data_IF_106974366977
#
_entry.id   IF_106974366977
#
_cell.length_a   1.000
_cell.length_b   1.000
_cell.length_c   1.000
_cell.angle_alpha   90.00
_cell.angle_beta   90.00
_cell.angle_gamma   90.00
#
_symmetry.space_group_name_H-M   'P 1'
#
loop_
_entity.id
_entity.type
_entity.pdbx_description
1 polymer ?
#
# COMPACT_ATOMS: atom_id res chain seq x y z
N UNK A 1 17.74 12.51 84.60
CA UNK A 1 17.52 13.06 83.42
C UNK A 1 17.71 11.96 82.28
N UNK A 2 16.75 11.24 81.37
CA UNK A 2 16.57 10.25 80.51
C UNK A 2 16.10 11.04 79.18
N UNK A 3 17.14 11.28 78.13
CA UNK A 3 16.53 11.52 77.14
C UNK A 3 15.90 10.33 75.97
N UNK A 4 14.69 10.82 75.67
CA UNK A 4 14.36 9.96 74.60
C UNK A 4 14.73 9.93 73.61
N UNK A 5 15.35 9.43 72.79
CA UNK A 5 15.78 9.13 71.25
C UNK A 5 14.80 8.98 70.32
N UNK A 6 13.44 9.49 69.73
CA UNK A 6 12.91 9.27 68.89
C UNK A 6 13.17 8.63 67.57
N UNK A 7 13.33 7.47 67.28
CA UNK A 7 13.47 7.34 65.89
C UNK A 7 12.15 7.37 64.60
N UNK A 8 12.59 8.34 63.93
CA UNK A 8 11.61 8.00 62.71
C UNK A 8 12.04 7.29 61.73
N UNK A 9 11.43 6.20 61.04
CA UNK A 9 11.26 5.79 60.26
C UNK A 9 10.63 6.10 59.44
N UNK A 10 11.46 6.97 58.53
CA UNK A 10 10.76 7.37 57.10
C UNK A 10 10.54 5.75 56.00
N UNK A 11 9.35 6.05 55.87
CA UNK A 11 8.73 5.19 54.88
C UNK A 11 8.63 5.89 53.20
N UNK A 12 9.65 5.63 52.70
CA UNK A 12 10.13 5.93 50.95
C UNK A 12 9.16 5.16 50.43
N UNK A 13 7.68 5.52 49.73
CA UNK A 13 6.87 5.18 49.05
C UNK A 13 7.78 5.35 47.90
N UNK A 14 8.01 4.03 46.95
CA UNK A 14 8.36 4.24 45.55
C UNK A 14 7.50 4.04 44.70
N UNK A 15 6.92 5.18 44.13
CA UNK A 15 5.99 5.60 43.30
C UNK A 15 6.44 4.94 42.04
N UNK A 16 6.12 3.77 41.39
CA UNK A 16 6.58 3.10 40.25
C UNK A 16 5.95 4.17 39.43
N UNK A 17 6.37 4.75 38.71
CA UNK A 17 5.84 5.19 37.20
C UNK A 17 4.63 4.50 36.44
N UNK A 18 3.71 4.84 36.50
CA UNK A 18 2.47 4.32 36.13
C UNK A 18 2.69 4.13 34.47
N UNK A 19 2.76 3.12 34.18
CA UNK A 19 3.03 3.31 32.59
C UNK A 19 1.77 3.10 31.86
N UNK A 20 1.59 4.17 31.44
CA UNK A 20 0.13 4.78 30.85
C UNK A 20 0.48 4.46 29.44
N UNK A 21 -0.68 3.19 29.55
CA UNK A 21 -0.82 1.72 28.82
C UNK A 21 -1.30 3.26 27.53
N UNK A 22 -0.92 2.79 26.28
CA UNK A 22 -1.52 3.28 25.30
C UNK A 22 -3.19 3.09 24.72
N UNK A 23 -4.05 3.85 25.17
CA UNK A 23 -5.36 3.62 25.10
C UNK A 23 -5.76 3.58 23.50
N UNK A 24 -4.68 3.67 22.31
CA UNK A 24 -5.30 3.94 21.10
C UNK A 24 -4.24 2.59 20.39
N UNK A 25 -5.08 2.12 19.63
CA UNK A 25 -4.20 1.44 18.44
C UNK A 25 -3.38 2.56 17.31
N UNK A 26 -2.42 2.43 17.21
CA UNK A 26 -1.27 3.02 16.19
C UNK A 26 -1.07 2.27 15.52
N UNK A 27 -1.46 2.58 13.93
CA UNK A 27 -1.24 1.83 12.59
C UNK A 27 -0.60 2.38 12.08
N UNK A 28 0.92 2.31 11.49
CA UNK A 28 1.86 3.08 10.56
C UNK A 28 1.85 2.18 9.13
N UNK A 29 2.71 3.02 8.03
CA UNK A 29 3.15 2.19 7.15
C UNK A 29 2.80 2.76 5.64
N UNK A 30 2.07 1.57 4.48
CA UNK A 30 2.20 1.44 3.32
C UNK A 30 1.02 2.31 3.20
N UNK A 31 1.17 3.54 2.18
CA UNK A 31 -0.02 4.87 1.58
C UNK A 31 -0.70 4.11 0.73
N UNK A 32 -0.20 2.77 -0.05
CA UNK A 32 -1.60 1.54 -0.54
C UNK A 32 -2.39 1.06 0.09
N UNK A 33 -2.15 0.81 1.13
CA UNK A 33 -2.81 -0.12 2.36
C UNK A 33 -3.57 0.79 3.43
N UNK A 34 -3.27 1.35 3.41
CA UNK A 34 -3.76 3.21 4.48
C UNK A 34 -5.35 3.25 3.86
N UNK A 35 -5.77 3.60 2.71
CA UNK A 35 -7.08 3.88 2.37
C UNK A 35 -7.82 2.72 2.92
N UNK A 36 -7.43 1.44 2.86
CA UNK A 36 -8.12 0.03 3.04
C UNK A 36 -7.84 0.16 4.96
N UNK A 37 -6.90 0.55 5.14
CA UNK A 37 -6.88 0.29 7.19
C UNK A 37 -7.91 1.18 7.79
N UNK A 38 -7.52 2.48 6.60
CA UNK A 38 -8.54 3.56 7.63
C UNK A 38 -9.97 3.43 7.46
N UNK A 39 -10.27 2.72 6.69
CA UNK A 39 -12.20 2.15 6.74
C UNK A 39 -12.19 0.95 7.60
N UNK A 40 -11.68 0.08 7.91
CA UNK A 40 -11.40 -0.85 9.04
C UNK A 40 -11.57 -0.17 9.92
N UNK A 41 -10.77 0.93 10.51
CA UNK A 41 -10.59 1.42 11.45
C UNK A 41 -11.73 2.34 11.82
N UNK A 42 -12.22 3.13 11.23
CA UNK A 42 -13.08 4.32 11.27
C UNK A 42 -14.37 3.14 11.40
N UNK A 43 -14.63 2.16 10.68
CA UNK A 43 -16.07 1.04 11.35
C UNK A 43 -15.75 0.15 12.24
N UNK A 44 -14.57 0.22 13.15
CA UNK A 44 -13.99 -0.54 14.53
C UNK A 44 -14.76 0.81 15.19
N UNK A 45 -14.28 2.05 15.08
CA UNK A 45 -14.53 2.84 16.58
C UNK A 45 -15.87 2.84 16.31
N UNK A 46 -17.02 3.09 15.27
CA UNK A 46 -18.30 3.75 15.46
C UNK A 46 -19.00 2.62 16.27
N UNK A 47 -18.32 1.17 16.10
CA UNK A 47 -18.76 0.33 17.53
C UNK A 47 -19.03 1.06 19.05
N UNK A 48 -18.26 2.19 19.28
CA UNK A 48 -17.79 2.98 20.04
C UNK A 48 -17.66 2.07 21.85
N UNK A 49 -16.75 1.01 21.47
CA UNK A 49 -16.33 0.34 22.49
C UNK A 49 -14.82 0.59 22.93
N UNK A 50 -14.19 1.10 21.98
CA UNK A 50 -12.77 1.21 21.53
C UNK A 50 -12.43 1.90 20.65
N UNK A 51 -11.70 2.98 20.97
CA UNK A 51 -10.79 4.16 20.22
C UNK A 51 -10.70 4.34 19.21
N UNK A 52 -11.08 4.69 18.03
CA UNK A 52 -10.67 5.06 16.62
C UNK A 52 -9.36 4.62 16.72
N UNK A 53 -9.00 3.44 15.86
CA UNK A 53 -7.21 3.19 15.47
C UNK A 53 -6.90 4.62 15.12
N UNK A 54 -6.08 5.00 15.31
CA UNK A 54 -4.76 6.04 14.04
C UNK A 54 -4.19 5.04 12.93
N UNK A 55 -4.44 6.03 11.97
CA UNK A 55 -3.73 5.45 10.61
C UNK A 55 -3.10 6.76 10.12
N UNK A 56 -1.74 6.43 10.10
CA UNK A 56 -0.76 7.18 9.21
C UNK A 56 -0.23 6.61 8.33
N UNK A 57 0.34 7.31 7.00
CA UNK A 57 0.90 6.81 6.02
C UNK A 57 2.57 7.38 6.10
N UNK A 58 3.49 6.37 6.38
CA UNK A 58 4.93 6.52 6.28
C UNK A 58 5.54 5.92 5.65
N UNK A 59 5.15 5.13 4.51
CA UNK A 59 5.20 4.08 3.39
C UNK A 59 6.02 2.75 3.85
N UNK A 60 6.25 1.92 3.40
CA UNK A 60 6.43 0.23 4.08
C UNK A 60 7.48 0.49 4.84
N UNK A 61 8.48 1.01 4.44
CA UNK A 61 9.53 0.89 4.81
C UNK A 61 9.97 1.85 6.20
N UNK A 62 9.35 3.14 6.23
CA UNK A 62 9.16 3.60 7.21
C UNK A 62 8.44 3.30 8.19
N UNK A 63 6.93 2.56 8.05
CA UNK A 63 6.19 1.95 8.87
C UNK A 63 6.89 0.83 9.69
N UNK A 64 7.92 -0.16 9.13
CA UNK A 64 8.65 -1.16 9.22
C UNK A 64 9.71 -0.73 10.21
N UNK A 65 10.48 0.00 10.00
CA UNK A 65 11.21 0.74 10.73
C UNK A 65 10.64 1.42 12.33
N UNK A 66 9.60 2.30 12.20
CA UNK A 66 8.81 2.28 13.46
C UNK A 66 8.37 1.29 14.06
N UNK A 67 7.78 0.18 13.62
CA UNK A 67 6.94 -1.08 14.24
C UNK A 67 8.26 -1.69 14.99
N UNK A 68 9.10 -2.26 14.27
CA UNK A 68 10.20 -2.65 14.61
C UNK A 68 11.25 -1.96 15.83
N UNK A 69 11.42 -0.75 15.98
CA UNK A 69 11.54 0.33 17.15
C UNK A 69 11.37 -0.71 18.78
N UNK A 70 10.92 -1.00 19.20
CA UNK A 70 10.36 -1.61 20.11
C UNK A 70 8.83 -1.98 20.70
N UNK A 71 8.55 -2.07 22.07
CA UNK A 71 7.37 -2.43 22.40
C UNK A 71 7.10 -1.58 23.46
N UNK A 72 7.36 -0.39 23.54
CA UNK A 72 7.02 0.61 24.31
C UNK A 72 5.61 1.10 23.81
N UNK A 73 5.27 1.69 25.21
CA UNK A 73 3.64 2.46 25.19
C UNK A 73 3.51 2.94 23.63
N UNK A 74 4.41 3.83 23.56
CA UNK A 74 4.66 5.23 22.29
C UNK A 74 4.57 4.31 20.80
N UNK A 75 5.40 3.25 20.71
CA UNK A 75 5.69 2.08 18.70
C UNK A 75 4.09 1.36 18.84
N UNK A 76 4.17 1.62 17.18
CA UNK A 76 2.98 1.47 16.62
C UNK A 76 2.83 -0.15 16.99
N UNK A 77 1.46 -0.67 16.86
CA UNK A 77 0.96 -1.62 17.36
C UNK A 77 0.67 -2.77 16.28
N UNK A 78 0.41 -1.85 15.19
CA UNK A 78 0.11 -2.42 13.34
C UNK A 78 1.02 -1.90 12.58
N UNK A 79 1.41 -2.43 11.04
CA UNK A 79 2.13 -1.68 10.05
C UNK A 79 1.75 -2.36 8.94
N UNK A 80 1.19 -1.66 7.97
CA UNK A 80 0.70 -1.60 6.70
C UNK A 80 1.79 -2.00 5.78
N UNK A 81 1.68 -3.15 4.56
CA UNK A 81 2.64 -3.16 4.04
C UNK A 81 2.52 -3.80 2.12
N UNK A 82 2.87 -2.72 1.20
CA UNK A 82 2.80 -3.13 -0.37
C UNK A 82 3.96 -4.27 -0.51
N UNK A 83 4.52 -4.68 0.04
CA UNK A 83 5.45 -6.20 0.07
C UNK A 83 5.79 -7.11 1.33
N UNK A 84 5.73 -7.64 1.07
CA UNK A 84 6.34 -8.71 2.10
C UNK A 84 7.57 -8.36 3.16
N UNK A 85 7.33 -8.60 4.60
CA UNK A 85 8.75 -8.05 5.03
C UNK A 85 10.04 -8.84 4.80
N UNK A 86 11.29 -7.36 4.36
CA UNK A 86 12.41 -7.77 4.30
C UNK A 86 13.39 -8.40 5.43
N UNK A 87 14.09 -9.41 5.15
CA UNK A 87 15.04 -10.20 5.84
C UNK A 87 16.06 -8.86 7.24
N UNK A 88 16.42 -7.80 6.85
CA UNK A 88 16.23 -7.39 7.37
C UNK A 88 16.00 -6.29 8.47
N UNK A 89 14.78 -6.16 7.86
CA UNK A 89 13.61 -5.50 8.89
C UNK A 89 13.41 -6.59 9.99
N UNK A 90 12.95 -7.58 9.41
CA UNK A 90 12.95 -9.21 10.37
C UNK A 90 13.86 -9.11 11.62
N UNK A 91 15.25 -8.97 11.08
CA UNK A 91 15.96 -8.72 11.97
C UNK A 91 16.04 -7.54 13.09
N UNK A 92 15.97 -6.90 12.46
CA UNK A 92 15.39 -5.25 12.98
C UNK A 92 14.53 -5.33 14.68
N UNK A 93 13.33 -5.86 13.72
CA UNK A 93 12.36 -6.71 15.13
C UNK A 93 13.11 -7.47 15.98
N UNK A 94 13.62 -8.75 15.49
CA UNK A 94 13.97 -9.63 16.42
C UNK A 94 14.73 -9.06 17.51
N UNK A 95 15.93 -8.09 16.88
CA UNK A 95 16.69 -7.36 18.13
C UNK A 95 16.05 -6.48 18.80
N UNK A 96 15.01 -5.48 18.56
CA UNK A 96 14.30 -4.80 19.36
C UNK A 96 13.11 -5.80 20.18
N UNK A 97 13.17 -7.23 20.21
CA UNK A 97 12.20 -8.03 20.55
C UNK A 97 10.87 -7.93 20.66
N UNK A 98 10.41 -7.72 19.60
CA UNK A 98 9.40 -7.58 18.59
C UNK A 98 9.48 -8.51 17.66
N UNK A 99 8.24 -9.13 17.92
CA UNK A 99 7.57 -10.58 17.33
C UNK A 99 5.98 -10.12 16.81
N UNK A 100 5.54 -10.85 16.00
CA UNK A 100 4.45 -10.29 14.62
C UNK A 100 3.84 -11.45 14.08
N UNK A 101 2.40 -10.85 14.12
CA UNK A 101 1.42 -12.02 12.92
C UNK A 101 1.39 -11.09 11.98
N UNK A 102 1.88 -11.61 10.86
CA UNK A 102 1.82 -11.71 9.26
C UNK A 102 0.49 -11.61 8.82
N UNK A 103 0.07 -11.14 8.18
CA UNK A 103 -1.47 -11.38 7.29
C UNK A 103 -1.51 -10.71 5.58
N UNK A 104 -1.74 -11.85 4.64
CA UNK A 104 -1.74 -11.22 3.63
C UNK A 104 -3.40 -10.53 3.26
N UNK A 105 -3.49 -9.54 2.86
CA UNK A 105 -4.80 -8.90 3.34
C UNK A 105 -5.67 -8.67 1.83
N UNK A 106 -5.03 -8.84 0.48
CA UNK A 106 -5.52 -8.75 -0.85
C UNK A 106 -4.47 -8.22 -1.42
N UNK A 107 -4.51 -8.00 -2.68
CA UNK A 107 -3.72 -7.77 -3.88
C UNK A 107 -4.49 -6.44 -4.42
N UNK A 108 -2.71 -5.52 -5.03
CA UNK A 108 -2.99 -4.72 -5.61
C UNK A 108 -2.26 -4.66 -7.26
N UNK A 109 -3.88 -4.57 -8.20
CA UNK A 109 -3.61 -4.82 -9.68
C UNK A 109 -3.37 -3.12 -10.21
N UNK A 110 -2.34 -2.87 -11.22
CA UNK A 110 -2.47 -1.30 -11.35
C UNK A 110 -2.57 -1.55 -12.61
N UNK A 111 -3.95 -1.10 -13.76
CA UNK A 111 -4.19 -0.41 -14.78
C UNK A 111 -3.11 0.50 -15.62
N UNK A 112 -2.78 0.50 -16.50
CA UNK A 112 -2.54 1.31 -17.60
C UNK A 112 -3.40 1.31 -18.52
N UNK A 113 -4.68 2.37 -19.29
CA UNK A 113 -5.83 1.87 -19.51
C UNK A 113 -5.62 2.86 -20.55
N UNK A 114 -6.76 2.98 -21.58
CA UNK A 114 -7.37 3.88 -22.37
C UNK A 114 -8.73 3.99 -22.90
N UNK A 115 -9.31 4.73 -23.95
CA UNK A 115 -10.87 4.40 -23.96
C UNK A 115 -10.63 3.37 -25.21
N UNK A 116 -11.68 2.13 -24.82
CA UNK A 116 -12.55 1.32 -25.82
C UNK A 116 -12.26 1.88 -27.64
N UNK A 117 -12.09 3.20 -27.75
CA UNK A 117 -12.18 3.75 -29.11
C UNK A 117 -10.84 4.04 -29.13
N UNK A 118 -10.25 4.09 -28.32
CA UNK A 118 -8.51 4.03 -28.75
C UNK A 118 -7.92 3.07 -29.04
N UNK A 119 -6.33 2.91 -29.71
CA UNK A 119 -5.58 1.69 -29.51
C UNK A 119 -5.39 0.77 -28.68
N UNK A 120 -5.53 -0.25 -28.96
CA UNK A 120 -5.24 -1.34 -28.25
C UNK A 120 -2.99 -1.29 -28.37
N UNK A 121 -2.82 -1.71 -27.09
CA UNK A 121 -1.45 -1.55 -26.91
C UNK A 121 -0.54 -2.83 -26.20
N UNK A 122 0.38 -3.48 -26.46
CA UNK A 122 1.01 -3.53 -25.43
C UNK A 122 2.69 -3.01 -25.39
N UNK A 123 3.03 -2.93 -23.84
CA UNK A 123 4.31 -2.17 -24.01
C UNK A 123 4.73 -3.21 -22.49
N UNK A 124 6.41 -2.49 -22.64
CA UNK A 124 7.03 -2.82 -21.84
C UNK A 124 7.18 -1.81 -20.60
N UNK A 125 8.19 -2.56 -19.29
CA UNK A 125 7.87 -1.31 -18.53
C UNK A 125 8.88 -0.07 -18.65
N UNK A 126 10.18 -1.20 -19.41
CA UNK A 126 11.21 -0.15 -19.92
C UNK A 126 10.15 1.29 -21.21
N UNK A 127 9.43 0.74 -22.17
CA UNK A 127 8.59 1.46 -22.61
C UNK A 127 7.84 2.38 -21.98
N UNK A 128 7.14 1.87 -20.66
CA UNK A 128 6.55 3.16 -20.05
C UNK A 128 7.39 4.19 -19.26
N UNK A 129 8.74 3.46 -19.45
CA UNK A 129 10.08 4.46 -18.34
C UNK A 129 10.02 5.39 -19.04
N UNK A 130 10.59 5.13 -20.55
CA UNK A 130 11.10 6.16 -21.62
C UNK A 130 9.97 6.81 -21.66
N UNK A 131 8.31 6.98 -22.06
CA UNK A 131 7.10 7.59 -21.73
C UNK A 131 7.59 8.70 -20.94
N UNK A 132 7.28 8.19 -19.83
CA UNK A 132 6.74 8.74 -18.37
C UNK A 132 8.65 9.80 -17.45
N UNK A 133 9.52 9.25 -18.24
CA UNK A 133 10.87 9.40 -17.21
C UNK A 133 11.04 11.27 -17.75
N UNK A 134 11.78 11.57 -17.04
CA UNK A 134 12.42 13.36 -17.04
C UNK A 134 13.80 12.73 -17.54
N UNK A 135 14.39 11.47 -17.01
CA UNK A 135 15.60 10.95 -17.48
C UNK A 135 16.03 10.23 -18.34
N UNK A 136 14.56 9.89 -19.16
CA UNK A 136 14.59 9.17 -20.50
C UNK A 136 14.88 10.08 -21.40
N UNK A 137 14.94 9.41 -22.89
CA UNK A 137 14.99 10.07 -24.43
C UNK A 137 13.94 11.25 -24.81
N UNK A 138 12.87 11.37 -24.08
CA UNK A 138 11.73 12.59 -24.05
C UNK A 138 11.01 12.05 -25.26
N UNK A 139 10.40 11.31 -25.50
CA UNK A 139 9.40 10.63 -27.04
C UNK A 139 8.61 11.68 -27.15
N UNK A 140 7.81 11.69 -28.33
CA UNK A 140 6.26 12.92 -28.15
C UNK A 140 5.42 11.42 -28.68
N UNK A 141 5.78 10.85 -29.57
CA UNK A 141 4.71 9.87 -29.77
C UNK A 141 5.37 8.11 -29.42
N UNK A 142 4.14 7.28 -29.28
CA UNK A 142 4.41 5.87 -29.13
C UNK A 142 5.73 5.33 -30.02
N UNK A 143 5.44 5.87 -31.22
CA UNK A 143 6.07 4.92 -32.60
C UNK A 143 7.13 5.79 -32.03
N UNK A 144 7.83 6.75 -31.54
CA UNK A 144 9.12 7.00 -31.14
C UNK A 144 10.04 6.17 -30.44
N UNK A 145 9.12 6.06 -29.31
CA UNK A 145 9.61 4.66 -28.46
C UNK A 145 9.78 3.39 -29.32
N UNK A 146 9.23 2.76 -30.20
CA UNK A 146 9.26 1.38 -30.64
C UNK A 146 8.39 1.77 -32.01
N UNK A 147 8.50 1.25 -32.99
CA UNK A 147 7.70 1.32 -34.61
C UNK A 147 6.49 0.96 -34.48
N UNK A 148 6.09 -0.29 -33.73
CA UNK A 148 5.62 -1.13 -33.79
C UNK A 148 4.39 -0.41 -32.94
N UNK A 149 4.53 0.23 -31.90
CA UNK A 149 3.19 1.18 -30.94
C UNK A 149 2.62 1.89 -32.35
N UNK A 150 1.84 2.98 -32.26
CA UNK A 150 0.48 3.46 -32.84
C UNK A 150 1.33 4.60 -32.90
N UNK A 151 1.26 5.68 -34.17
CA UNK A 151 1.76 6.69 -34.17
C UNK A 151 0.58 7.64 -33.54
N UNK A 152 0.20 7.56 -32.42
CA UNK A 152 -0.38 8.77 -31.34
C UNK A 152 0.72 9.06 -29.93
N UNK A 153 0.49 10.73 -29.96
CA UNK A 153 0.95 11.47 -28.92
C UNK A 153 1.17 10.86 -27.89
N UNK A 154 2.06 10.49 -26.98
CA UNK A 154 1.49 10.29 -25.56
C UNK A 154 1.08 11.23 -24.71
N UNK A 155 0.17 11.20 -24.05
CA UNK A 155 -0.47 11.83 -23.33
C UNK A 155 -1.29 10.74 -21.85
N UNK A 156 -0.42 11.04 -20.79
CA UNK A 156 -0.43 10.21 -19.68
C UNK A 156 -1.12 10.93 -18.61
N UNK A 157 -2.45 10.35 -17.76
CA UNK A 157 -2.70 10.84 -16.90
C UNK A 157 -2.14 9.78 -15.82
N UNK A 158 -1.35 10.42 -14.44
CA UNK A 158 -1.00 9.62 -13.60
C UNK A 158 -1.50 10.08 -12.42
N UNK A 159 -1.48 9.38 -11.33
CA UNK A 159 -2.17 9.56 -9.87
C UNK A 159 -1.29 10.81 -9.21
N UNK A 160 -1.63 11.69 -8.45
CA UNK A 160 -0.42 12.40 -7.90
C UNK A 160 0.60 11.83 -6.68
N UNK A 161 1.31 12.31 -6.81
CA UNK A 161 2.94 11.73 -5.50
C UNK A 161 2.48 11.18 -4.27
N UNK A 162 1.27 11.79 -3.37
CA UNK A 162 0.78 11.14 -2.53
C UNK A 162 0.14 9.62 -2.57
N UNK A 163 -0.29 9.51 -3.94
CA UNK A 163 -1.03 8.77 -4.39
C UNK A 163 -0.50 7.22 -3.91
N UNK A 164 -1.17 6.00 -3.14
CA UNK A 164 -0.85 4.39 -3.11
C UNK A 164 -0.73 4.07 -4.34
N UNK A 165 -1.53 4.55 -5.49
CA UNK A 165 -1.44 3.62 -6.71
C UNK A 165 -0.08 4.11 -7.77
N UNK A 166 0.07 5.51 -6.88
CA UNK A 166 1.66 6.27 -7.99
C UNK A 166 2.75 5.59 -7.09
N UNK A 167 3.02 5.25 -5.97
CA UNK A 167 3.72 4.94 -5.11
C UNK A 167 3.76 3.62 -5.50
N UNK A 168 2.70 2.41 -5.69
CA UNK A 168 2.87 0.87 -6.80
C UNK A 168 3.40 1.43 -8.10
N UNK A 169 2.99 2.60 -8.76
CA UNK A 169 3.31 2.77 -10.46
C UNK A 169 5.20 2.60 -10.28
N UNK A 170 5.57 3.56 -9.42
CA UNK A 170 6.90 3.86 -9.12
C UNK A 170 7.96 2.64 -8.91
N UNK A 171 7.19 1.80 -7.83
CA UNK A 171 8.05 0.62 -7.68
C UNK A 171 7.81 -0.63 -8.56
N UNK A 172 6.92 -0.79 -9.23
CA UNK A 172 6.29 -1.77 -10.56
C UNK A 172 7.11 -1.42 -11.96
N UNK A 173 6.52 -0.18 -12.07
CA UNK A 173 7.27 -0.04 -13.20
C UNK A 173 8.44 1.04 -13.46
N UNK A 174 7.98 2.37 -13.10
CA UNK A 174 9.55 3.18 -12.58
C UNK A 174 10.28 2.60 -12.57
N UNK A 175 10.44 2.21 -11.57
CA UNK A 175 11.80 1.35 -10.58
C UNK A 175 12.02 0.31 -11.74
N UNK A 176 11.15 -0.75 -12.07
CA UNK A 176 11.61 -2.07 -12.92
C UNK A 176 12.22 -1.17 -14.67
N UNK A 177 11.96 -0.77 -15.53
CA UNK A 177 12.18 -0.01 -16.20
C UNK A 177 12.86 0.90 -16.54
N UNK A 178 13.09 1.47 -15.62
CA UNK A 178 14.18 2.08 -15.25
C UNK A 178 15.71 1.62 -15.68
N UNK A 179 17.09 2.19 -16.29
CA UNK A 179 18.32 1.60 -16.57
C UNK A 179 19.06 1.39 -15.82
N UNK A 180 19.60 0.19 -15.78
CA UNK A 180 20.58 -0.27 -14.37
C UNK A 180 21.52 0.78 -13.96
N UNK A 181 22.02 1.88 -15.08
CA UNK A 181 23.24 3.03 -14.64
C UNK A 181 22.66 3.92 -13.85
N UNK A 182 21.47 4.40 -14.11
CA UNK A 182 21.04 5.72 -13.71
C UNK A 182 20.11 4.69 -12.28
N UNK A 183 19.61 3.72 -12.37
CA UNK A 183 19.27 2.97 -10.66
C UNK A 183 20.34 2.73 -9.96
N UNK A 184 21.65 2.67 -10.28
CA UNK A 184 23.10 2.49 -9.72
C UNK A 184 23.78 4.02 -9.45
N UNK A 185 23.72 4.82 -10.05
CA UNK A 185 24.30 6.17 -9.98
C UNK A 185 23.65 7.17 -9.14
N UNK A 186 22.25 6.83 -9.41
CA UNK A 186 21.17 8.13 -9.10
C UNK A 186 20.29 8.14 -7.45
N UNK A 187 20.09 6.22 -7.70
CA UNK A 187 19.39 5.54 -7.12
C UNK A 187 17.64 5.85 -7.61
N UNK A 188 17.27 4.77 -6.69
CA UNK A 188 15.83 4.56 -7.10
C UNK A 188 14.88 6.08 -7.21
N UNK A 189 14.96 6.56 -6.56
CA UNK A 189 14.12 8.07 -6.19
C UNK A 189 14.46 8.97 -8.08
N UNK A 190 15.43 8.73 -8.20
CA UNK A 190 15.83 9.62 -10.15
C UNK A 190 14.96 9.14 -10.79
N UNK A 191 14.59 7.50 -10.73
CA UNK A 191 13.89 6.58 -11.92
C UNK A 191 12.53 6.60 -11.32
N UNK A 192 11.77 7.91 -10.25
CA UNK A 192 10.53 8.23 -10.13
C UNK A 192 10.40 9.57 -10.71
N UNK A 193 11.27 10.05 -11.31
CA UNK A 193 10.98 11.31 -11.54
C UNK A 193 10.00 11.31 -13.15
N UNK A 194 9.12 12.27 -13.16
CA UNK A 194 8.33 12.56 -13.96
C UNK A 194 8.27 13.33 -15.30
N UNK A 195 8.70 13.53 -16.42
CA UNK A 195 8.69 14.73 -17.01
C UNK A 195 8.14 15.45 -16.91
N UNK A 196 8.31 16.94 -17.45
CA UNK A 196 7.54 17.90 -16.93
C UNK A 196 6.86 18.77 -18.41
N UNK A 197 7.22 18.38 -19.12
CA UNK A 197 7.30 18.93 -20.77
C UNK A 197 5.88 18.80 -21.77
N UNK A 198 4.57 18.29 -20.52
CA UNK A 198 2.85 18.19 -20.95
C UNK A 198 2.83 16.72 -21.64
N UNK A 199 3.66 15.74 -22.02
CA UNK A 199 2.60 14.54 -22.52
C UNK A 199 2.09 13.80 -20.71
N UNK A 200 2.85 13.86 -19.42
CA UNK A 200 2.50 13.20 -18.39
C UNK A 200 1.90 14.60 -17.56
N UNK A 201 0.86 14.10 -17.52
CA UNK A 201 -0.18 15.37 -16.26
C UNK A 201 -0.56 14.60 -15.14
N UNK A 202 -0.04 15.03 -14.12
CA UNK A 202 -0.71 14.39 -12.48
C UNK A 202 -1.76 15.00 -12.31
N UNK A 203 -3.22 14.07 -11.91
CA UNK A 203 -4.12 14.29 -11.47
C UNK A 203 -4.76 13.80 -10.67
N UNK A 204 -6.01 14.38 -9.83
CA UNK A 204 -6.36 14.25 -8.64
C UNK A 204 -6.73 12.66 -8.95
N UNK A 205 -6.63 12.28 -7.37
CA UNK A 205 -7.28 10.71 -7.25
C UNK A 205 -9.15 10.12 -7.61
N UNK A 206 -9.49 10.87 -8.64
CA UNK A 206 -10.65 10.73 -8.76
C UNK A 206 -10.89 9.57 -10.32
N UNK A 207 -10.66 8.23 -9.80
CA UNK A 207 -10.52 7.69 -10.81
C UNK A 207 -12.12 7.65 -11.98
N UNK A 208 -13.22 7.81 -11.62
CA UNK A 208 -13.94 7.80 -12.47
C UNK A 208 -14.14 9.29 -13.29
N UNK A 209 -13.83 10.10 -13.13
CA UNK A 209 -13.13 11.51 -13.56
C UNK A 209 -11.97 11.21 -15.10
N UNK A 210 -11.15 10.17 -14.50
CA UNK A 210 -10.26 10.07 -15.04
C UNK A 210 -10.85 9.04 -16.23
N UNK A 211 -11.76 8.13 -16.11
CA UNK A 211 -12.19 7.29 -17.47
C UNK A 211 -13.33 8.02 -18.38
N UNK A 212 -14.19 8.83 -17.21
CA UNK A 212 -15.03 10.06 -18.54
C UNK A 212 -14.15 10.78 -19.48
N UNK A 213 -13.03 11.40 -18.64
CA UNK A 213 -12.22 12.27 -20.13
C UNK A 213 -11.57 11.15 -21.06
N UNK A 214 -10.74 10.32 -20.72
CA UNK A 214 -10.43 9.47 -21.40
C UNK A 214 -11.79 8.64 -22.56
N UNK A 215 -12.79 8.58 -21.93
CA UNK A 215 -14.08 8.75 -22.78
C UNK A 215 -14.40 9.90 -24.72
N UNK A 216 -13.58 10.99 -23.88
CA UNK A 216 -13.55 12.18 -24.80
C UNK A 216 -12.07 11.95 -25.73
N UNK A 217 -11.40 11.44 -25.28
CA UNK A 217 -9.85 11.06 -25.91
C UNK A 217 -9.41 9.93 -26.20
N UNK A 218 -9.01 9.05 -27.37
CA UNK A 218 -8.81 8.64 -27.93
C UNK A 218 -7.48 7.93 -27.51
N UNK A 219 -6.73 9.30 -27.44
CA UNK A 219 -5.26 9.43 -27.50
C UNK A 219 -4.78 9.14 -25.76
N UNK A 220 -5.33 9.52 -25.09
CA UNK A 220 -5.16 9.62 -23.25
C UNK A 220 -5.19 8.66 -23.05
N UNK A 221 -4.33 7.65 -21.84
CA UNK A 221 -4.25 6.82 -20.97
C UNK A 221 -3.99 7.38 -20.03
N UNK A 222 -4.29 6.42 -18.93
CA UNK A 222 -4.74 7.07 -17.54
C UNK A 222 -4.13 5.63 -16.61
N UNK A 223 -3.25 6.05 -15.56
CA UNK A 223 -2.94 4.71 -14.81
C UNK A 223 -3.86 5.10 -13.27
N UNK A 224 -4.29 3.72 -12.96
CA UNK A 224 -5.26 3.49 -11.70
C UNK A 224 -5.77 2.38 -11.73
N UNK A 225 -6.80 2.09 -10.41
CA UNK A 225 -6.82 0.52 -9.78
C UNK A 225 -7.56 -0.36 -10.62
N UNK A 226 -7.00 -1.35 -10.52
CA UNK A 226 -7.94 -2.82 -11.64
C UNK A 226 -9.47 -2.64 -11.07
N UNK A 227 -9.90 -2.49 -9.55
CA UNK A 227 -11.36 -2.30 -9.50
C UNK A 227 -12.24 -1.15 -10.53
N UNK A 228 -11.96 -0.06 -10.83
CA UNK A 228 -12.71 0.85 -11.86
C UNK A 228 -12.23 0.60 -12.83
N UNK A 229 -11.38 -0.10 -13.63
CA UNK A 229 -11.20 -1.03 -15.07
C UNK A 229 -12.44 -1.64 -14.87
N UNK A 230 -12.30 -3.03 -14.01
CA UNK A 230 -13.22 -3.46 -14.24
C UNK A 230 -14.75 -3.53 -14.25
N UNK A 231 -15.01 -2.57 -13.44
CA UNK A 231 -16.49 -1.76 -13.65
C UNK A 231 -16.69 -0.82 -14.41
N UNK A 232 -15.55 -0.65 -15.63
CA UNK A 232 -16.00 -0.03 -16.59
C UNK A 232 -15.39 -0.26 -17.96
N UNK A 233 -15.06 -1.20 -17.95
CA UNK A 233 -14.63 -2.03 -19.44
C UNK A 233 -15.96 -1.52 -20.52
N UNK A 234 -17.34 -1.54 -20.69
CA UNK A 234 -17.78 -0.30 -21.37
C UNK A 234 -17.19 0.57 -22.19
N UNK A 235 -16.37 1.50 -21.16
CA UNK A 235 -15.37 3.07 -21.61
C UNK A 235 -14.05 2.77 -21.98
N UNK A 236 -13.45 1.69 -20.77
CA UNK A 236 -11.83 1.86 -21.15
C UNK A 236 -11.52 0.31 -21.45
N UNK A 237 -10.61 0.24 -21.88
CA UNK A 237 -9.49 -0.97 -22.59
C UNK A 237 -8.12 -1.23 -21.40
N UNK A 238 -7.71 -1.97 -20.70
CA UNK A 238 -6.20 -1.83 -20.54
C UNK A 238 -5.09 -1.85 -21.41
N UNK A 239 -4.41 -1.75 -21.49
CA UNK A 239 -3.03 -1.82 -22.35
C UNK A 239 -2.42 -3.45 -21.69
N UNK A 240 -1.70 -4.57 -22.76
CA UNK A 240 -1.03 -5.27 -22.26
C UNK A 240 0.11 -5.01 -21.80
N UNK A 241 0.93 -5.69 -20.55
CA UNK A 241 2.06 -5.24 -20.40
C UNK A 241 2.65 -6.62 -20.42
N UNK A 242 4.09 -6.46 -21.01
CA UNK A 242 4.74 -7.61 -20.96
C UNK A 242 4.07 -8.85 -21.97
N UNK A 243 3.09 -8.69 -22.78
CA UNK A 243 2.23 -9.50 -23.51
C UNK A 243 0.90 -9.79 -22.20
N UNK A 244 0.89 -9.52 -21.22
CA UNK A 244 0.16 -9.90 -20.08
C UNK A 244 -1.33 -9.09 -20.08
N UNK A 245 -2.27 -9.69 -20.11
CA UNK A 245 -3.53 -9.31 -19.71
C UNK A 245 -3.80 -9.06 -17.96
N UNK A 246 -4.36 -7.44 -17.84
CA UNK A 246 -4.97 -7.82 -16.67
C UNK A 246 -6.25 -8.03 -16.48
N UNK A 247 -6.35 -8.91 -15.41
CA UNK A 247 -7.66 -10.16 -14.94
C UNK A 247 -7.49 -10.37 -13.80
N UNK A 248 -8.76 -10.45 -13.03
CA UNK A 248 -8.48 -10.81 -11.90
C UNK A 248 -7.88 -11.79 -11.40
N UNK A 249 -7.60 -13.29 -12.14
CA UNK A 249 -6.92 -14.48 -11.84
C UNK A 249 -5.50 -14.03 -12.18
N UNK A 250 -5.06 -13.40 -13.33
CA UNK A 250 -3.97 -12.61 -13.21
C UNK A 250 -3.10 -12.06 -12.34
N UNK A 251 -3.89 -11.07 -11.74
CA UNK A 251 -3.60 -10.27 -10.57
C UNK A 251 -3.48 -11.61 -9.30
N UNK A 252 -4.38 -12.03 -8.95
CA UNK A 252 -4.40 -13.21 -7.80
C UNK A 252 -3.00 -14.22 -8.23
N UNK A 253 -2.54 -14.85 -9.66
CA UNK A 253 -1.59 -15.34 -9.62
C UNK A 253 0.10 -14.63 -9.93
N UNK A 254 0.12 -13.23 -10.03
CA UNK A 254 1.21 -12.57 -10.14
C UNK A 254 1.31 -12.97 -11.62
N UNK A 255 1.17 -13.31 -12.49
CA UNK A 255 0.90 -13.29 -14.16
C UNK A 255 1.19 -11.74 -14.79
N UNK A 256 0.10 -10.95 -14.24
CA UNK A 256 0.11 -9.44 -14.27
C UNK A 256 1.27 -9.39 -13.36
N UNK A 257 2.69 -8.01 -14.44
CA UNK A 257 3.19 -7.70 -13.94
C UNK A 257 3.38 -6.09 -13.38
N UNK A 258 2.10 -5.55 -13.22
CA UNK A 258 1.71 -4.92 -11.94
C UNK A 258 0.73 -5.45 -11.04
N UNK A 259 1.13 -6.36 -10.68
CA UNK A 259 0.79 -6.84 -9.15
C UNK A 259 1.55 -7.26 -8.43
N UNK A 260 0.99 -7.07 -6.74
CA UNK A 260 1.70 -7.01 -5.89
C UNK A 260 0.68 -7.46 -4.64
N UNK A 261 1.19 -8.35 -4.02
CA UNK A 261 0.34 -8.42 -2.34
C UNK A 261 0.53 -7.44 -1.59
N UNK A 262 -0.72 -7.24 -0.60
CA UNK A 262 -0.69 -6.18 -0.25
C UNK A 262 -1.00 -6.87 1.86
N UNK A 263 0.34 -6.75 2.80
CA UNK A 263 0.15 -6.77 3.84
C UNK A 263 -0.19 -6.26 5.25
N UNK A 264 -0.61 -6.54 6.00
CA UNK A 264 -0.73 -6.38 7.24
C UNK A 264 -0.13 -6.93 8.46
N UNK A 265 0.65 -6.11 9.70
CA UNK A 265 1.50 -6.85 10.76
C UNK A 265 0.97 -6.27 11.71
N UNK A 266 0.96 -7.13 12.95
CA UNK A 266 0.04 -7.06 14.08
C UNK A 266 1.27 -7.61 14.98
N UNK A 267 1.64 -6.94 16.32
CA UNK A 267 2.85 -7.02 17.07
C UNK A 267 2.05 -7.45 18.08
N UNK A 268 2.97 -9.15 18.59
CA UNK A 268 2.50 -10.03 19.36
C UNK A 268 2.15 -9.05 21.12
N UNK A 269 3.17 -8.51 20.90
CA UNK A 269 3.44 -8.03 22.72
C UNK A 269 2.19 -6.87 23.11
N UNK A 270 1.55 -6.60 21.83
CA UNK A 270 0.77 -5.63 21.84
C UNK A 270 -0.41 -6.07 22.39
N UNK A 271 -1.01 -7.24 21.72
CA UNK A 271 -2.25 -8.20 21.55
C UNK A 271 -3.01 -7.73 22.97
N UNK A 272 -2.68 -8.14 23.97
CA UNK A 272 -3.06 -8.10 25.19
C UNK A 272 -2.71 -7.19 26.09
N UNK A 273 -2.22 -6.28 25.72
CA UNK A 273 -1.94 -4.92 26.83
C UNK A 273 -2.53 -3.57 25.78
N UNK A 274 -2.88 -3.47 24.48
CA UNK A 274 -3.92 -2.39 23.79
C UNK A 274 -5.39 -2.68 23.77
N UNK A 275 -5.80 -2.21 24.03
CA UNK A 275 -7.46 -2.36 24.28
C UNK A 275 -7.96 -2.97 22.77
N UNK A 276 -8.57 -3.55 22.17
CA UNK A 276 -9.24 -3.98 21.51
C UNK A 276 -8.43 -4.31 20.11
N UNK A 277 -7.00 -4.39 20.27
CA UNK A 277 -6.13 -4.46 19.33
C UNK A 277 -6.72 -6.30 18.48
N UNK A 278 -6.71 -7.04 19.14
CA UNK A 278 -7.40 -8.96 18.93
C UNK A 278 -8.43 -8.67 18.19
N UNK A 279 -9.89 -7.56 18.48
CA UNK A 279 -10.92 -7.60 17.98
C UNK A 279 -10.41 -6.37 16.67
N UNK A 280 -9.77 -5.49 16.48
CA UNK A 280 -10.00 -4.63 15.32
C UNK A 280 -8.68 -5.70 14.02
N UNK A 281 -7.95 -6.50 14.68
CA UNK A 281 -7.14 -7.77 13.62
C UNK A 281 -8.32 -8.69 13.30
N UNK A 282 -9.38 -9.21 14.26
CA UNK A 282 -10.44 -9.94 13.58
C UNK A 282 -11.52 -9.57 12.87
N UNK A 283 -12.04 -7.83 13.18
CA UNK A 283 -12.58 -7.02 12.16
C UNK A 283 -11.81 -6.98 10.80
N UNK A 284 -10.40 -6.55 11.00
CA UNK A 284 -9.68 -6.50 9.14
C UNK A 284 -9.51 -8.12 8.36
N UNK A 285 -9.31 -9.03 9.39
CA UNK A 285 -9.14 -10.63 8.59
C UNK A 285 -10.28 -11.12 9.00
N UNK A 286 -11.54 -10.34 7.93
CA UNK A 286 -12.94 -10.96 7.92
C UNK A 286 -13.63 -11.07 6.74
N UNK A 287 -14.38 -12.24 6.36
CA UNK A 287 -15.07 -12.04 5.27
C UNK A 287 -16.21 -10.43 4.99
N UNK A 288 -16.34 -10.11 6.30
CA UNK A 288 -16.75 -9.02 5.76
C UNK A 288 -16.00 -7.84 5.22
N UNK A 289 -14.79 -7.80 5.50
CA UNK A 289 -13.74 -6.64 5.05
C UNK A 289 -12.58 -6.89 3.67
N UNK A 290 -12.23 -7.83 3.90
CA UNK A 290 -11.36 -8.74 2.82
C UNK A 290 -12.12 -9.95 2.29
N UNK A 291 -12.80 -10.53 2.35
CA UNK A 291 -13.66 -11.65 1.42
C UNK A 291 -13.96 -11.07 0.34
N UNK A 292 -14.34 -11.67 -1.14
CA UNK A 292 -14.93 -11.57 -2.05
C UNK A 292 -15.67 -10.92 -2.27
N UNK A 293 -16.20 -10.41 -1.47
CA UNK A 293 -17.67 -9.68 -1.37
C UNK A 293 -17.61 -8.88 -0.17
N UNK A 294 -16.15 -8.63 0.55
CA UNK A 294 -16.07 -7.60 1.16
C UNK A 294 -16.16 -5.92 1.14
N UNK A 295 -16.03 -5.25 1.79
CA UNK A 295 -16.41 -4.05 1.43
C UNK A 295 -14.88 -3.34 1.39
N UNK A 296 -14.09 -4.14 1.49
CA UNK A 296 -12.45 -3.36 0.64
C UNK A 296 -12.49 -3.45 -1.01
N UNK A 297 -13.09 -4.22 -1.08
CA UNK A 297 -13.50 -4.15 -2.71
C UNK A 297 -14.03 -3.34 -3.56
N UNK A 298 -15.28 -2.34 -2.99
CA UNK A 298 -15.32 -1.18 -3.24
C UNK A 298 -14.28 0.09 -3.46
N UNK A 299 -13.01 -0.27 -2.25
CA UNK A 299 -12.52 0.60 -2.41
C UNK A 299 -11.01 0.15 -3.37
N UNK A 300 -11.15 -0.84 -4.13
CA UNK A 300 -10.21 -1.47 -4.80
C UNK A 300 -9.49 -2.40 -4.52
N UNK A 301 -9.58 -3.21 -3.53
CA UNK A 301 -8.36 -4.50 -2.96
C UNK A 301 -9.03 -5.15 -3.94
N UNK A 302 -8.26 -5.69 -4.33
CA UNK A 302 -8.35 -7.39 -5.10
C UNK A 302 -8.26 -8.41 -4.32
N UNK A 303 -9.46 -9.24 -3.76
CA UNK A 303 -9.40 -10.36 -3.02
C UNK A 303 -8.54 -11.55 -2.93
N UNK A 304 -7.90 -11.97 -1.88
CA UNK A 304 -7.50 -12.98 -2.07
C UNK A 304 -8.07 -14.36 -2.67
N UNK A 305 -7.60 -15.38 -3.54
CA UNK A 305 -8.04 -16.37 -3.59
C UNK A 305 -8.49 -17.13 -2.30
N UNK A 306 -9.54 -17.79 -2.14
CA UNK A 306 -9.68 -18.59 -1.64
C UNK A 306 -9.35 -19.48 -0.14
N UNK A 307 -8.23 -20.18 -0.51
CA UNK A 307 -7.79 -20.70 0.17
C UNK A 307 -6.37 -20.11 0.90
N UNK A 308 -6.15 -18.98 0.47
CA UNK A 308 -5.29 -18.19 1.18
C UNK A 308 -6.01 -17.24 2.07
N UNK A 309 -6.87 -17.05 1.13
CA UNK A 309 -8.19 -16.14 2.63
C UNK A 309 -8.53 -16.60 3.80
N UNK A 310 -9.00 -18.24 3.73
CA UNK A 310 -9.09 -19.25 4.57
C UNK A 310 -8.23 -19.58 5.81
N UNK A 311 -6.56 -19.34 5.11
CA UNK A 311 -5.50 -19.18 5.79
C UNK A 311 -5.24 -18.50 6.75
N UNK A 312 -5.45 -17.49 6.05
CA UNK A 312 -5.60 -16.03 6.91
C UNK A 312 -6.29 -15.81 7.71
N UNK A 313 -7.84 -16.13 7.96
CA UNK A 313 -9.07 -16.41 9.01
C UNK A 313 -8.17 -17.52 10.16
N UNK A 314 -7.68 -18.38 9.88
CA UNK A 314 -7.33 -19.78 10.72
C UNK A 314 -5.81 -18.94 11.49
N UNK A 315 -5.34 -18.06 10.71
CA UNK A 315 -4.00 -17.52 11.80
C UNK A 315 -4.95 -16.50 12.86
N UNK A 316 -5.92 -16.07 12.65
CA UNK A 316 -6.56 -15.12 13.75
C UNK A 316 -7.11 -15.47 15.06
N UNK A 317 -7.01 -17.16 15.18
CA UNK A 317 -7.33 -18.37 16.01
C UNK A 317 -6.22 -18.93 16.92
N UNK A 318 -4.53 -18.48 16.09
CA UNK A 318 -3.57 -19.26 16.83
C UNK A 318 -2.93 -18.09 18.02
N UNK A 319 -3.15 -18.40 18.98
CA UNK A 319 -2.61 -17.56 20.25
C UNK A 319 -0.67 -17.06 20.00
#
# INVERSE_FOLDING_TARGET
MKKLVQLICAVVLFSSPAQAATNQIKVVGSSTVYPFTTVVAERFGKDGRFATPIVESTGTGGGMKLFCAGIGPNSPSVTNASRAIKDKEAKLCEKNGVSFIEFKVGNDGIAFANSVKGPKIDVTKEQLWQAMSELGPLPKLWSDIDPSLPNYPIKIMTPPATSGTRDAWNDLVMKKGCPEEILKEKGKKACYLLREDGPVIEVGENDTLLINKMGGDKELFAIFGFSYLDSSRDKVQAAKIEGSEISLDSIQSYDYPIARPLFIYFKKEHMDVVPGLKKFMKSYISKKAMGPRGYLMDLGLVPLDKTTFDEMVKRTKTK
#
